data_IF_109913296338
#
_entry.id   IF_109913296338
#
_cell.length_a   1.000
_cell.length_b   1.000
_cell.length_c   1.000
_cell.angle_alpha   90.00
_cell.angle_beta   90.00
_cell.angle_gamma   90.00
#
_symmetry.space_group_name_H-M   'P 1'
#
loop_
_entity.id
_entity.type
_entity.pdbx_description
1 polymer ?
#
# COMPACT_ATOMS: atom_id res chain seq x y z
N UNK A 1 -13.23 13.58 -28.17
CA UNK A 1 -13.26 13.12 -26.67
C UNK A 1 -12.64 14.20 -26.38
N UNK A 2 -13.21 15.00 -25.24
CA UNK A 2 -12.10 15.98 -24.91
C UNK A 2 -10.91 15.40 -24.36
N UNK A 3 -10.08 16.28 -24.07
CA UNK A 3 -8.96 16.32 -23.37
C UNK A 3 -9.13 16.13 -21.61
N UNK A 4 -10.16 16.43 -21.20
CA UNK A 4 -10.53 16.51 -19.72
C UNK A 4 -11.15 15.07 -19.35
N UNK A 5 -11.76 14.69 -20.21
CA UNK A 5 -12.81 13.21 -19.99
C UNK A 5 -11.13 12.29 -20.07
N UNK A 6 -10.19 12.41 -21.00
CA UNK A 6 -9.08 11.54 -21.32
C UNK A 6 -8.27 11.59 -19.87
N UNK A 7 -7.71 12.51 -19.45
CA UNK A 7 -7.55 12.78 -18.07
C UNK A 7 -8.18 12.42 -16.57
N UNK A 8 -9.44 11.95 -16.66
CA UNK A 8 -10.05 11.90 -15.67
C UNK A 8 -10.07 10.17 -15.65
N UNK A 9 -10.24 9.57 -17.05
CA UNK A 9 -10.28 7.68 -16.92
C UNK A 9 -8.98 7.57 -16.77
N UNK A 10 -7.33 8.13 -17.30
CA UNK A 10 -6.80 7.99 -16.71
C UNK A 10 -6.44 7.90 -15.41
N UNK A 11 -6.80 8.76 -14.56
CA UNK A 11 -6.54 8.72 -13.20
C UNK A 11 -7.36 8.37 -12.35
N UNK A 12 -8.74 7.48 -12.87
CA UNK A 12 -9.37 6.51 -12.26
C UNK A 12 -8.69 5.03 -12.61
N UNK A 13 -7.93 4.89 -13.73
CA UNK A 13 -7.13 3.95 -14.02
C UNK A 13 -6.01 3.94 -13.17
N UNK A 14 -5.27 4.69 -13.27
CA UNK A 14 -4.02 4.59 -12.18
C UNK A 14 -4.81 4.45 -11.03
N UNK A 15 -5.62 4.68 -10.27
CA UNK A 15 -6.06 4.65 -8.77
C UNK A 15 -6.20 3.52 -8.49
N UNK A 16 -7.26 2.62 -9.81
CA UNK A 16 -7.73 1.23 -9.49
C UNK A 16 -6.26 0.38 -9.49
N UNK A 17 -5.38 0.69 -10.56
CA UNK A 17 -3.93 0.34 -10.12
C UNK A 17 -3.39 0.05 -9.23
N UNK A 18 -2.84 1.49 -8.23
CA UNK A 18 -2.56 1.31 -6.95
C UNK A 18 -3.30 0.88 -5.99
N UNK A 19 -4.64 0.57 -6.18
CA UNK A 19 -5.50 -0.29 -4.90
C UNK A 19 -5.47 -1.42 -5.36
N UNK A 20 -5.13 -2.43 -7.02
CA UNK A 20 -5.12 -3.84 -7.14
C UNK A 20 -3.48 -4.38 -6.42
N UNK A 21 -2.65 -2.70 -6.50
CA UNK A 21 -1.26 -3.06 -6.32
C UNK A 21 -1.01 -3.25 -4.37
N UNK A 22 -1.77 -2.67 -3.75
CA UNK A 22 -1.98 -2.54 -2.42
C UNK A 22 -2.69 -3.65 -1.91
N UNK A 23 -3.91 -4.16 -2.35
CA UNK A 23 -4.48 -5.75 -2.26
C UNK A 23 -3.01 -7.16 -2.86
N UNK A 24 -2.65 -6.53 -3.27
CA UNK A 24 -1.29 -7.54 -3.75
C UNK A 24 -0.41 -7.44 -2.31
N UNK A 25 -0.09 -6.14 -2.50
CA UNK A 25 1.06 -6.39 -1.06
C UNK A 25 0.77 -6.08 0.16
N UNK A 26 -0.84 -6.36 0.23
CA UNK A 26 -1.24 -6.92 1.75
C UNK A 26 -0.96 -8.55 1.95
N UNK A 27 -1.30 -9.14 0.82
CA UNK A 27 -1.57 -10.96 0.65
C UNK A 27 -0.42 -10.85 0.79
N UNK A 28 0.58 -10.84 -0.17
CA UNK A 28 2.33 -11.07 0.57
C UNK A 28 3.14 -10.81 2.12
N UNK A 29 2.64 -9.52 2.53
CA UNK A 29 2.96 -9.52 4.05
C UNK A 29 2.23 -9.83 4.89
N UNK A 30 0.85 -10.06 4.84
CA UNK A 30 0.21 -11.19 5.50
C UNK A 30 0.46 -12.52 5.51
N UNK A 31 0.80 -13.41 4.48
CA UNK A 31 1.80 -14.43 4.52
C UNK A 31 3.03 -14.50 4.84
N UNK A 32 3.29 -13.70 5.15
CA UNK A 32 4.60 -13.16 6.08
C UNK A 32 4.21 -13.46 7.95
N UNK A 33 5.54 -14.43 8.43
CA UNK A 33 5.10 -14.39 9.98
C UNK A 33 6.00 -13.26 10.51
N UNK A 34 5.12 -12.27 11.26
CA UNK A 34 5.91 -11.43 12.40
C UNK A 34 6.06 -9.72 11.83
N UNK A 35 5.55 -9.02 12.46
CA UNK A 35 5.80 -7.56 11.84
C UNK A 35 7.29 -7.16 11.56
N UNK A 36 8.38 -7.92 12.61
CA UNK A 36 9.94 -7.12 11.73
C UNK A 36 10.21 -7.65 10.06
N UNK A 37 9.71 -9.03 9.95
CA UNK A 37 10.02 -9.71 8.34
C UNK A 37 8.83 -9.08 7.26
N UNK A 38 7.71 -8.67 7.87
CA UNK A 38 6.46 -7.46 7.04
C UNK A 38 7.31 -5.86 6.32
N UNK A 39 7.85 -5.70 7.68
CA UNK A 39 8.55 -4.36 7.35
C UNK A 39 9.65 -4.85 6.41
N UNK A 40 11.10 -5.78 6.90
CA UNK A 40 11.54 -5.91 5.94
C UNK A 40 11.40 -6.33 4.57
N UNK A 41 9.83 -6.97 4.19
CA UNK A 41 9.28 -7.06 3.09
C UNK A 41 8.78 -6.07 2.22
N UNK A 42 8.88 -4.62 2.90
CA UNK A 42 8.46 -3.76 2.50
C UNK A 42 10.08 -2.58 2.31
N UNK A 43 10.84 -2.61 2.98
CA UNK A 43 12.25 -2.56 2.93
C UNK A 43 12.61 -3.28 1.90
N UNK A 44 12.62 -4.35 1.41
CA UNK A 44 13.30 -4.75 0.23
C UNK A 44 12.93 -4.70 -1.33
N UNK A 45 11.62 -4.25 -1.29
CA UNK A 45 10.76 -3.54 -2.36
C UNK A 45 12.05 -3.00 -3.25
N UNK A 46 12.00 -3.22 -4.85
CA UNK A 46 12.87 -2.84 -5.70
C UNK A 46 12.25 -1.23 -6.20
N UNK A 47 11.16 -1.05 -5.72
CA UNK A 47 10.26 0.39 -5.80
C UNK A 47 9.58 0.81 -4.85
N UNK A 48 9.75 1.88 -4.32
CA UNK A 48 8.79 2.48 -3.28
C UNK A 48 7.26 2.24 -3.80
N UNK A 49 6.18 1.18 -2.71
CA UNK A 49 4.74 1.71 -3.26
C UNK A 49 4.33 3.51 -2.97
N UNK A 50 3.46 3.44 -3.52
CA UNK A 50 2.81 4.46 -3.84
C UNK A 50 2.08 4.75 -2.09
N UNK A 51 1.56 6.12 -1.79
CA UNK A 51 0.89 6.19 -0.39
C UNK A 51 -0.30 5.92 -0.53
N UNK A 52 -1.29 5.34 -1.68
CA UNK A 52 -2.43 4.93 -2.00
C UNK A 52 -2.23 3.48 -1.66
N UNK A 53 -1.21 2.80 -2.02
CA UNK A 53 -1.35 1.72 -2.49
C UNK A 53 -0.84 0.85 -0.60
N UNK A 54 -0.26 1.92 -0.18
CA UNK A 54 0.42 1.47 1.32
C UNK A 54 -1.29 2.12 2.36
N UNK A 55 -1.79 3.10 2.08
CA UNK A 55 -3.23 3.11 2.97
C UNK A 55 -3.71 1.94 2.28
N UNK A 56 -4.41 1.34 0.86
CA UNK A 56 -4.46 0.09 1.16
C UNK A 56 -4.78 -0.88 1.59
N UNK A 57 -2.89 -1.17 1.97
CA UNK A 57 -2.66 -2.25 3.04
C UNK A 57 -2.80 -2.16 4.24
N UNK A 58 -2.78 -0.63 5.07
CA UNK A 58 -2.79 -0.56 6.20
C UNK A 58 -4.46 -0.50 6.66
N UNK A 59 -5.46 -0.39 5.41
CA UNK A 59 -6.79 -0.58 5.66
C UNK A 59 -7.44 -1.98 5.64
N UNK A 60 -6.97 -3.01 4.70
CA UNK A 60 -6.89 -4.36 4.76
C UNK A 60 -6.21 -5.06 6.04
N UNK A 61 -5.06 -4.13 6.82
CA UNK A 61 -5.04 -5.07 7.76
C UNK A 61 -5.67 -4.33 8.83
N UNK A 62 -7.13 -3.30 9.37
CA UNK A 62 -7.15 -3.07 10.19
C UNK A 62 -8.79 -4.16 9.93
N UNK A 63 -9.21 -3.83 8.64
CA UNK A 63 -10.48 -4.82 8.59
C UNK A 63 -10.50 -6.33 8.80
N UNK A 64 -9.13 -7.10 8.59
CA UNK A 64 -8.61 -8.18 9.22
C UNK A 64 -8.14 -8.48 10.47
N UNK A 65 -8.10 -7.47 11.62
CA UNK A 65 -7.05 -7.19 12.37
C UNK A 65 -5.89 -7.86 12.62
N UNK A 66 -5.46 -7.81 11.54
CA UNK A 66 -4.14 -8.10 11.75
C UNK A 66 -2.98 -6.88 11.46
N UNK A 67 -2.69 -6.25 13.17
CA UNK A 67 -2.12 -5.42 13.14
C UNK A 67 -0.66 -5.15 13.19
N UNK A 68 -0.12 -6.48 13.49
CA UNK A 68 1.11 -6.55 12.56
C UNK A 68 1.62 -5.94 11.56
N UNK A 69 0.94 -5.84 10.69
CA UNK A 69 0.71 -5.73 9.46
C UNK A 69 0.47 -3.76 9.32
N UNK A 70 -0.44 -3.71 10.29
CA UNK A 70 -0.65 -2.75 10.30
C UNK A 70 0.71 -1.78 11.23
N UNK A 71 1.51 -1.76 11.90
CA UNK A 71 2.29 -1.32 12.79
C UNK A 71 3.69 -1.66 11.57
N UNK A 72 3.68 -2.41 10.75
CA UNK A 72 5.27 -2.35 9.87
C UNK A 72 4.69 -1.06 8.76
N UNK A 73 3.47 -1.15 8.09
CA UNK A 73 3.13 -0.03 7.58
C UNK A 73 3.54 1.17 7.89
N UNK A 74 3.14 1.31 8.99
CA UNK A 74 3.08 2.60 9.77
C UNK A 74 4.28 3.07 10.20
N UNK A 75 5.72 2.00 10.36
CA UNK A 75 6.61 2.48 10.54
C UNK A 75 7.20 2.63 9.19
N UNK A 76 7.25 1.61 8.08
CA UNK A 76 7.85 2.29 7.09
C UNK A 76 7.51 3.12 6.39
N UNK A 77 6.42 3.77 6.95
CA UNK A 77 5.48 5.15 6.09
C UNK A 77 6.54 6.69 6.76
N UNK A 78 7.20 6.19 8.22
CA UNK A 78 7.87 6.95 9.14
C UNK A 78 9.40 7.08 8.26
N UNK A 79 9.85 5.82 8.50
CA UNK A 79 11.14 5.52 7.60
C UNK A 79 10.83 6.28 6.21
N UNK A 80 10.15 6.57 5.78
CA UNK A 80 10.12 7.59 4.35
C UNK A 80 9.39 8.42 4.29
N UNK A 81 9.35 8.93 5.15
CA UNK A 81 8.87 10.48 5.33
C UNK A 81 7.62 10.86 4.66
N UNK A 82 6.97 9.61 4.81
CA UNK A 82 5.40 9.20 4.27
C UNK A 82 4.01 9.45 5.62
N UNK A 83 2.68 9.77 5.12
CA UNK A 83 1.57 9.94 6.33
C UNK A 83 0.40 9.46 5.54
N UNK A 84 0.33 8.37 6.01
CA UNK A 84 -1.24 7.91 5.93
C UNK A 84 -2.11 8.90 5.93
N UNK A 85 -3.62 8.61 5.55
CA UNK A 85 -4.57 9.43 5.37
C UNK A 85 -5.59 8.80 6.07
#
# INVERSE_FOLDING_TARGET
>A
MNLKDESMELEKLFNQTQKKLGERISQILMSIDGKEKRLQGLRNMKTTPSIQSLQTVYEIGLKREDYETCEAVKEYCIEKGLKLQ
#
